data_IF_294362578497
#
_entry.id   IF_294362578497
#
_cell.length_a   1.000
_cell.length_b   1.000
_cell.length_c   1.000
_cell.angle_alpha   90.00
_cell.angle_beta   90.00
_cell.angle_gamma   90.00
#
_symmetry.space_group_name_H-M   'P 1'
#
loop_
_entity.id
_entity.type
_entity.pdbx_description
1 polymer ?
#
# COMPACT_ATOMS: atom_id res chain seq x y z
N UNK A 1 -1.35 -18.06 -40.41
CA UNK A 1 -0.31 -18.74 -39.82
C UNK A 1 -0.67 -19.05 -38.73
N UNK A 2 -0.74 -20.70 -38.46
CA UNK A 2 -1.30 -21.23 -37.09
C UNK A 2 -0.75 -21.37 -35.75
N UNK A 3 -0.98 -20.93 -34.92
CA UNK A 3 0.12 -21.47 -33.62
C UNK A 3 -0.67 -22.72 -33.43
N UNK A 4 -0.05 -24.18 -34.02
CA UNK A 4 -0.05 -25.26 -33.35
C UNK A 4 0.58 -25.34 -32.07
N UNK A 5 -0.05 -24.64 -31.36
CA UNK A 5 1.02 -24.99 -29.29
C UNK A 5 -0.04 -26.39 -28.86
N UNK A 6 0.45 -27.28 -29.10
CA UNK A 6 -0.10 -28.80 -28.53
C UNK A 6 -0.20 -28.75 -27.14
N UNK A 7 -0.74 -27.90 -26.31
CA UNK A 7 -0.54 -28.33 -24.91
C UNK A 7 -1.53 -29.77 -24.24
N UNK A 8 -0.72 -30.64 -24.10
CA UNK A 8 -1.15 -31.93 -23.76
C UNK A 8 -2.30 -31.66 -22.31
N UNK A 9 -3.04 -31.83 -22.39
CA UNK A 9 -4.25 -32.39 -21.58
C UNK A 9 -3.99 -33.53 -20.83
N UNK A 10 -3.35 -33.66 -19.68
CA UNK A 10 -3.23 -34.85 -18.73
C UNK A 10 -4.62 -34.44 -17.56
N UNK A 11 -5.78 -35.26 -17.75
CA UNK A 11 -6.93 -35.84 -17.25
C UNK A 11 -6.91 -36.55 -15.79
N UNK A 12 -5.92 -35.97 -14.74
CA UNK A 12 -5.43 -36.23 -13.70
C UNK A 12 -6.57 -36.36 -12.47
N UNK A 13 -7.52 -35.36 -12.91
CA UNK A 13 -8.59 -35.46 -11.85
C UNK A 13 -9.53 -36.15 -11.26
N UNK A 14 -9.70 -37.42 -11.91
CA UNK A 14 -10.28 -38.77 -11.45
C UNK A 14 -10.15 -39.54 -10.22
N UNK A 15 -8.94 -39.16 -10.11
CA UNK A 15 -8.05 -40.65 -9.29
C UNK A 15 -7.53 -40.13 -7.57
N UNK A 16 -7.81 -39.38 -7.24
CA UNK A 16 -7.34 -38.61 -5.74
C UNK A 16 -8.08 -38.39 -4.75
N UNK A 17 -8.61 -38.87 -4.03
CA UNK A 17 -9.40 -38.57 -2.96
C UNK A 17 -8.65 -37.69 -1.81
N UNK A 18 -9.22 -36.58 -1.85
CA UNK A 18 -8.14 -35.64 -0.68
C UNK A 18 -9.16 -35.37 0.63
N UNK A 19 -9.05 -35.94 1.67
CA UNK A 19 -9.93 -36.15 2.78
C UNK A 19 -8.81 -36.06 4.25
N UNK A 20 -8.64 -34.60 4.57
CA UNK A 20 -8.05 -33.94 5.95
C UNK A 20 -8.93 -33.66 6.96
N UNK A 21 -9.03 -33.97 8.40
CA UNK A 21 -10.63 -34.15 8.90
C UNK A 21 -10.22 -32.14 9.73
N UNK A 22 -10.78 -31.57 10.14
CA UNK A 22 -10.94 -31.00 11.13
C UNK A 22 -11.09 -31.37 12.53
N UNK A 23 -10.31 -30.52 13.45
CA UNK A 23 -10.18 -30.57 14.86
C UNK A 23 -11.54 -29.67 15.92
N UNK A 24 -12.31 -30.18 16.62
CA UNK A 24 -12.78 -29.08 17.34
C UNK A 24 -12.30 -28.32 18.40
N UNK A 25 -12.29 -27.06 19.09
CA UNK A 25 -12.46 -26.76 20.41
C UNK A 25 -13.55 -25.69 20.67
N UNK A 26 -13.95 -25.92 21.74
CA UNK A 26 -15.03 -24.97 22.58
C UNK A 26 -15.00 -24.18 23.39
N UNK A 27 -16.21 -23.14 24.04
CA UNK A 27 -16.84 -22.15 24.64
C UNK A 27 -15.70 -21.89 25.74
N UNK A 28 -15.63 -20.82 26.27
CA UNK A 28 -15.45 -20.14 27.90
C UNK A 28 -15.94 -18.82 27.98
N UNK A 29 -17.28 -18.90 28.29
CA UNK A 29 -17.89 -17.74 29.16
C UNK A 29 -17.30 -16.97 30.01
N UNK A 30 -17.31 -15.54 30.91
CA UNK A 30 -17.66 -15.05 32.09
C UNK A 30 -18.10 -13.56 32.18
N UNK A 31 -19.23 -13.40 32.82
CA UNK A 31 -20.18 -12.20 32.83
C UNK A 31 -19.40 -11.31 34.24
N UNK A 32 -20.04 -10.62 34.50
CA UNK A 32 -20.07 -9.64 35.49
C UNK A 32 -19.15 -8.28 35.72
N UNK A 33 -19.56 -7.27 35.87
CA UNK A 33 -20.86 -6.26 36.21
C UNK A 33 -20.62 -4.92 36.88
N UNK A 34 -21.51 -4.22 36.94
CA UNK A 34 -21.95 -2.89 37.64
C UNK A 34 -21.38 -1.74 37.39
N UNK A 35 -22.00 -0.16 37.80
CA UNK A 35 -22.62 0.31 38.17
C UNK A 35 -22.64 1.88 38.24
N UNK A 36 -23.99 2.79 38.50
CA UNK A 36 -23.82 3.75 38.61
C UNK A 36 -23.66 5.25 38.04
N UNK A 37 -25.08 5.61 37.59
CA UNK A 37 -25.70 6.91 37.79
C UNK A 37 -24.47 8.41 38.84
N UNK A 38 -24.79 9.42 38.12
CA UNK A 38 -26.09 10.23 37.65
C UNK A 38 -25.97 11.62 36.90
N UNK A 39 -26.87 11.98 36.82
CA UNK A 39 -27.12 13.46 35.99
C UNK A 39 -26.82 15.27 36.34
N UNK A 40 -26.87 15.77 35.96
CA UNK A 40 -27.71 16.59 35.88
C UNK A 40 -27.07 18.05 34.64
N UNK A 41 -28.07 18.82 34.63
CA UNK A 41 -27.87 19.23 33.26
C UNK A 41 -27.65 21.23 33.60
N UNK A 42 -27.67 21.76 32.42
CA UNK A 42 -27.73 23.47 32.96
C UNK A 42 -26.62 24.04 32.88
N UNK A 43 -25.92 24.48 31.92
CA UNK A 43 -25.67 26.42 32.56
C UNK A 43 -24.99 26.76 30.82
N UNK A 44 -26.39 27.50 30.15
CA UNK A 44 -26.03 28.16 29.05
C UNK A 44 -26.29 29.68 29.89
N UNK A 45 -26.06 30.74 28.99
CA UNK A 45 -25.76 32.04 29.21
C UNK A 45 -24.71 32.64 29.46
N UNK A 46 -23.30 33.59 29.08
CA UNK A 46 -23.53 34.57 28.70
C UNK A 46 -22.34 34.75 27.78
N UNK A 47 -22.62 34.78 26.06
CA UNK A 47 -21.65 35.21 25.56
C UNK A 47 -22.12 37.00 24.59
N UNK A 48 -21.73 37.60 25.62
CA UNK A 48 -21.99 39.05 25.34
C UNK A 48 -20.78 39.99 25.73
N UNK A 49 -20.41 39.88 27.07
CA UNK A 49 -19.54 41.00 26.91
C UNK A 49 -17.80 41.15 27.25
N UNK A 50 -17.04 39.92 26.41
CA UNK A 50 -15.92 39.94 25.72
C UNK A 50 -15.86 40.26 24.54
N UNK A 51 -16.33 41.30 23.72
CA UNK A 51 -15.54 41.66 22.27
C UNK A 51 -15.54 42.98 22.69
N UNK A 52 -15.30 44.15 23.65
CA UNK A 52 -15.08 45.48 24.09
C UNK A 52 -13.90 45.92 24.10
N UNK A 53 -12.90 45.20 24.45
CA UNK A 53 -11.06 45.56 24.48
C UNK A 53 -10.58 44.79 23.71
N UNK A 54 -10.34 45.06 22.55
CA UNK A 54 -9.32 44.70 21.63
C UNK A 54 -9.02 45.66 20.40
N UNK A 55 -8.79 47.38 21.17
CA UNK A 55 -7.88 47.81 20.31
C UNK A 55 -6.79 47.46 20.08
N UNK A 56 -6.52 47.23 18.88
CA UNK A 56 -4.84 46.13 18.43
C UNK A 56 -3.60 47.51 18.80
N UNK A 57 -3.13 47.71 19.66
CA UNK A 57 -1.55 48.23 19.79
C UNK A 57 -0.61 47.67 18.85
N UNK A 58 -0.57 48.19 17.79
CA UNK A 58 0.33 47.72 16.77
C UNK A 58 1.97 47.92 17.39
N UNK A 59 2.25 47.19 18.30
CA UNK A 59 3.58 47.01 18.76
C UNK A 59 4.46 46.12 17.76
N UNK A 60 5.21 47.29 17.09
CA UNK A 60 6.33 46.87 15.97
C UNK A 60 7.16 45.93 17.01
N UNK A 61 7.39 44.89 17.11
CA UNK A 61 8.42 44.12 17.72
C UNK A 61 9.30 43.88 16.79
N UNK A 62 10.75 44.07 16.87
CA UNK A 62 11.25 43.96 15.24
C UNK A 62 11.64 42.32 15.40
N UNK A 63 12.03 42.13 13.90
CA UNK A 63 12.56 40.70 13.77
C UNK A 63 14.03 40.85 13.50
N UNK A 64 14.81 40.69 14.09
CA UNK A 64 16.08 40.08 13.97
C UNK A 64 16.71 38.88 12.92
N UNK A 65 17.42 39.08 11.70
CA UNK A 65 17.89 38.18 11.18
C UNK A 65 19.10 37.20 11.71
N UNK A 66 18.89 36.07 11.34
CA UNK A 66 19.42 34.85 11.99
C UNK A 66 20.49 34.77 11.06
N UNK A 67 20.16 34.61 9.95
CA UNK A 67 21.19 33.99 8.22
C UNK A 67 20.08 33.96 7.79
N UNK A 68 20.50 33.33 6.29
CA UNK A 68 20.45 32.98 5.31
C UNK A 68 21.06 31.50 4.98
N UNK A 69 20.00 30.25 4.29
CA UNK A 69 20.76 29.23 4.17
C UNK A 69 20.29 28.90 3.06
N UNK A 70 20.64 27.72 2.63
CA UNK A 70 20.81 26.70 1.08
C UNK A 70 19.21 26.80 0.95
N UNK A 71 18.49 26.14 2.04
CA UNK A 71 17.18 25.47 1.75
C UNK A 71 16.71 25.20 3.42
N UNK A 72 15.23 25.70 3.32
CA UNK A 72 14.20 25.49 4.28
C UNK A 72 14.76 24.34 5.37
N UNK A 73 15.25 23.40 4.93
CA UNK A 73 15.44 21.81 5.82
C UNK A 73 16.91 22.41 6.38
N UNK A 74 17.92 22.79 5.82
CA UNK A 74 19.37 22.97 6.69
C UNK A 74 18.53 24.48 7.83
N UNK A 75 18.13 25.67 7.18
CA UNK A 75 17.44 26.44 8.23
C UNK A 75 17.04 26.16 9.61
N UNK A 76 15.77 24.99 9.48
CA UNK A 76 15.01 24.53 10.00
C UNK A 76 15.90 23.60 11.62
N UNK A 77 17.33 23.24 10.66
CA UNK A 77 18.20 22.34 11.73
C UNK A 77 19.42 23.11 12.31
N UNK A 78 19.77 24.50 11.65
CA UNK A 78 20.07 25.60 12.15
C UNK A 78 19.94 26.53 12.96
N UNK A 79 18.33 25.64 13.74
CA UNK A 79 17.60 27.32 14.65
C UNK A 79 17.07 26.20 16.08
N UNK A 80 16.92 26.85 16.96
CA UNK A 80 16.35 26.33 18.43
C UNK A 80 14.76 25.18 17.47
N UNK A 81 15.01 24.01 18.34
CA UNK A 81 13.41 23.89 17.99
C UNK A 81 12.34 23.87 18.90
N UNK A 82 11.34 24.25 17.07
CA UNK A 82 10.62 25.13 16.72
C UNK A 82 9.04 23.97 15.88
N UNK A 83 7.88 24.71 16.03
CA UNK A 83 7.01 24.09 15.84
C UNK A 83 6.01 25.18 14.94
N UNK A 84 5.55 24.82 13.48
CA UNK A 84 5.26 25.54 12.38
C UNK A 84 3.86 25.83 13.37
N UNK A 85 3.82 27.23 13.16
CA UNK A 85 1.93 27.60 13.94
C UNK A 85 1.27 28.35 13.00
N UNK A 86 1.70 28.77 11.63
CA UNK A 86 1.18 28.86 10.67
C UNK A 86 2.15 29.27 9.14
N UNK A 87 1.49 28.92 8.08
CA UNK A 87 1.98 28.81 6.89
C UNK A 87 1.46 29.92 5.64
N UNK A 88 2.23 30.70 5.10
CA UNK A 88 1.47 31.44 3.81
C UNK A 88 2.30 31.85 2.68
N UNK A 89 1.85 31.83 1.12
CA UNK A 89 2.39 32.16 0.19
C UNK A 89 2.52 33.96 -0.03
N UNK A 90 3.27 34.15 -0.21
CA UNK A 90 3.61 35.74 -0.69
C UNK A 90 4.60 35.88 -1.89
N UNK A 91 4.32 36.88 -2.69
CA UNK A 91 5.31 37.56 -3.77
C UNK A 91 6.65 37.22 -3.13
N UNK A 92 7.82 36.59 -3.68
CA UNK A 92 9.12 36.32 -3.57
C UNK A 92 10.04 37.38 -3.06
N UNK A 93 10.18 37.84 -1.20
CA UNK A 93 11.42 38.85 -1.02
C UNK A 93 12.85 38.25 -0.98
N UNK A 94 13.01 36.96 -1.55
CA UNK A 94 14.04 36.07 -0.95
C UNK A 94 15.21 36.82 -1.79
N UNK A 95 14.80 36.68 -3.35
CA UNK A 95 15.63 36.76 -4.38
C UNK A 95 15.43 38.07 -4.83
N UNK A 96 16.75 38.79 -4.75
CA UNK A 96 16.53 40.11 -5.67
C UNK A 96 16.68 40.13 -7.12
N UNK A 97 16.10 38.89 -7.72
CA UNK A 97 15.70 39.24 -9.32
C UNK A 97 14.86 38.99 -10.40
N UNK A 98 14.58 39.58 -11.23
CA UNK A 98 13.39 40.21 -11.93
C UNK A 98 12.77 38.51 -11.95
N UNK A 99 11.77 38.22 -11.46
CA UNK A 99 10.55 37.28 -11.74
C UNK A 99 9.34 37.55 -10.58
N UNK A 100 8.14 37.26 -10.75
CA UNK A 100 6.99 37.49 -9.90
C UNK A 100 7.30 35.65 -9.96
N UNK A 101 7.60 35.35 -8.67
CA UNK A 101 7.48 33.86 -8.44
C UNK A 101 6.98 34.27 -6.69
N UNK A 102 6.64 33.17 -5.61
CA UNK A 102 5.85 33.17 -4.58
C UNK A 102 7.47 32.28 -3.79
N UNK A 103 6.94 33.07 -2.65
CA UNK A 103 7.62 32.63 -0.94
C UNK A 103 6.52 31.96 -0.67
N UNK A 104 7.27 30.83 0.37
CA UNK A 104 6.75 30.43 1.51
C UNK A 104 7.25 30.84 3.12
N UNK A 105 6.42 31.38 3.63
CA UNK A 105 6.89 32.24 5.23
C UNK A 105 6.20 31.53 5.84
N UNK A 106 6.89 30.57 7.10
CA UNK A 106 6.16 29.95 7.70
C UNK A 106 6.81 30.95 9.34
N UNK A 107 5.54 30.97 10.51
CA UNK A 107 5.71 31.97 11.46
C UNK A 107 5.86 30.50 12.08
N UNK A 108 6.92 30.14 13.42
CA UNK A 108 7.23 29.05 14.11
C UNK A 108 7.61 29.29 15.77
N UNK A 109 6.98 28.68 16.76
CA UNK A 109 7.33 29.04 17.98
C UNK A 109 8.46 28.08 18.69
N UNK A 110 9.36 28.27 19.45
CA UNK A 110 10.10 27.81 19.51
C UNK A 110 9.89 26.35 20.78
N UNK A 111 10.14 25.94 20.92
CA UNK A 111 9.58 24.56 21.85
C UNK A 111 11.27 23.87 22.55
N UNK A 112 12.28 25.13 23.17
CA UNK A 112 13.58 24.17 23.63
C UNK A 112 12.98 24.15 25.07
N UNK A 113 12.15 24.59 25.69
CA UNK A 113 11.39 24.61 27.05
C UNK A 113 10.09 25.06 27.06
N UNK A 114 8.87 24.31 27.91
CA UNK A 114 7.83 24.65 28.29
C UNK A 114 7.86 25.79 28.13
N UNK A 115 8.41 27.32 28.40
CA UNK A 115 8.02 28.53 28.65
C UNK A 115 8.76 29.44 27.95
N UNK A 116 8.78 29.19 26.47
CA UNK A 116 9.66 29.94 25.18
C UNK A 116 8.79 30.73 24.87
N UNK A 117 9.67 31.98 25.04
CA UNK A 117 8.42 33.04 24.26
C UNK A 117 9.18 33.42 22.75
N UNK A 118 10.32 33.10 22.42
CA UNK A 118 10.94 33.07 20.75
C UNK A 118 9.96 32.68 20.07
N UNK A 119 10.16 33.28 18.97
CA UNK A 119 9.22 32.73 17.81
C UNK A 119 10.38 33.00 16.52
N UNK A 120 10.05 31.96 16.05
CA UNK A 120 11.04 32.40 14.51
C UNK A 120 10.36 32.73 12.80
N UNK A 121 10.34 32.78 12.12
CA UNK A 121 10.29 33.51 11.07
C UNK A 121 11.23 33.02 10.05
N UNK A 122 10.80 32.17 8.92
CA UNK A 122 11.54 31.21 7.52
C UNK A 122 10.99 31.76 6.47
N UNK A 123 11.67 32.28 5.68
CA UNK A 123 10.95 32.75 4.45
C UNK A 123 11.50 32.03 3.62
N UNK A 124 10.90 31.11 2.25
CA UNK A 124 11.51 30.44 1.69
C UNK A 124 11.21 30.29 0.39
N UNK A 125 12.09 30.74 -0.61
CA UNK A 125 11.73 30.80 -1.79
C UNK A 125 11.41 29.48 -2.39
N UNK A 126 10.11 29.59 -3.27
CA UNK A 126 10.03 28.38 -3.88
C UNK A 126 10.56 28.21 -5.29
N UNK A 127 11.56 28.71 -6.16
CA UNK A 127 12.14 28.81 -7.11
C UNK A 127 13.93 28.07 -6.73
N UNK A 128 14.30 29.23 -5.82
CA UNK A 128 15.94 29.10 -5.69
C UNK A 128 15.88 27.80 -4.62
N UNK A 129 14.98 27.99 -3.98
CA UNK A 129 14.61 26.82 -2.21
C UNK A 129 15.56 27.60 -0.91
N UNK A 130 16.39 28.95 -1.20
CA UNK A 130 17.05 29.54 -0.22
C UNK A 130 15.85 30.03 0.33
N UNK A 131 16.79 30.01 1.83
CA UNK A 131 15.56 30.51 2.87
C UNK A 131 16.57 31.36 4.18
N UNK A 132 15.49 32.40 4.34
CA UNK A 132 15.67 33.61 5.64
C UNK A 132 15.42 32.97 6.64
N UNK A 133 16.55 33.37 7.50
CA UNK A 133 15.47 33.09 8.81
C UNK A 133 15.35 34.45 10.06
N UNK A 134 14.40 34.66 10.55
CA UNK A 134 14.28 35.67 11.56
C UNK A 134 13.61 35.59 12.91
N UNK A 135 13.97 36.09 14.13
CA UNK A 135 13.61 35.48 15.28
C UNK A 135 13.33 36.87 16.01
N UNK A 136 12.50 36.54 16.95
CA UNK A 136 11.88 37.89 17.96
C UNK A 136 11.65 36.93 19.06
N UNK A 137 11.62 37.49 20.80
CA UNK A 137 11.24 37.23 22.32
C UNK A 137 12.81 37.22 23.02
N UNK A 138 12.07 37.40 24.22
CA UNK A 138 13.34 37.75 24.95
C UNK A 138 15.36 37.37 25.07
N UNK A 139 15.44 38.28 25.44
CA UNK A 139 17.08 37.68 26.12
C UNK A 139 17.47 36.27 26.69
N UNK A 140 18.75 36.10 26.09
CA UNK A 140 19.05 34.43 26.62
C UNK A 140 19.07 33.82 25.24
N UNK A 141 20.37 32.71 25.31
CA UNK A 141 20.23 31.69 23.65
C UNK A 141 19.24 31.01 24.26
N UNK A 142 19.08 30.05 23.44
CA UNK A 142 18.06 28.66 23.02
C UNK A 142 18.61 27.66 23.47
N UNK A 143 18.82 26.50 24.10
CA UNK A 143 19.38 25.22 24.03
C UNK A 143 19.03 24.78 22.66
N UNK A 144 20.10 24.31 22.23
CA UNK A 144 20.54 23.79 21.09
C UNK A 144 19.91 22.12 20.68
N UNK A 145 19.63 22.08 19.67
CA UNK A 145 18.79 20.65 19.38
C UNK A 145 19.72 19.43 20.05
N UNK A 146 18.75 18.90 20.93
CA UNK A 146 19.07 17.66 21.59
C UNK A 146 20.38 16.75 20.70
N UNK A 147 21.45 16.59 21.04
CA UNK A 147 22.50 15.70 19.79
C UNK A 147 21.53 14.25 19.78
N UNK A 148 21.70 13.88 18.76
CA UNK A 148 20.58 12.22 18.40
C UNK A 148 19.21 12.49 18.02
N UNK A 149 18.85 13.83 17.51
CA UNK A 149 17.57 14.07 17.14
C UNK A 149 17.16 14.14 15.98
N UNK A 150 16.21 13.23 15.57
CA UNK A 150 15.62 13.05 13.92
C UNK A 150 15.43 14.41 13.41
N UNK A 151 16.70 15.19 12.66
CA UNK A 151 17.08 16.44 12.02
C UNK A 151 15.99 16.40 10.79
N UNK A 152 15.37 17.60 10.80
CA UNK A 152 14.50 17.40 9.35
C UNK A 152 15.17 17.17 7.68
N UNK A 153 16.60 17.53 7.82
CA UNK A 153 17.29 16.58 6.90
C UNK A 153 17.72 15.65 6.86
N UNK A 154 18.07 14.80 8.03
CA UNK A 154 18.00 13.48 8.40
C UNK A 154 16.78 12.88 8.16
N UNK A 155 15.94 13.21 8.44
CA UNK A 155 14.16 12.72 7.79
C UNK A 155 14.08 12.51 6.78
N UNK A 156 14.37 13.66 6.06
CA UNK A 156 13.72 13.84 4.40
C UNK A 156 15.09 12.46 3.79
N UNK A 157 15.81 12.56 3.90
CA UNK A 157 16.91 11.46 3.63
C UNK A 157 16.35 10.03 3.88
N UNK A 158 15.92 9.71 5.30
CA UNK A 158 15.28 8.12 5.86
C UNK A 158 14.13 8.30 4.91
N UNK A 159 13.15 9.01 4.75
CA UNK A 159 11.85 8.99 4.21
C UNK A 159 12.20 9.12 2.38
N UNK A 160 13.01 9.06 1.97
CA UNK A 160 13.41 8.71 0.86
C UNK A 160 13.90 7.27 0.58
N UNK A 161 15.23 6.88 1.40
CA UNK A 161 15.59 5.33 1.57
C UNK A 161 14.06 4.18 1.84
N UNK A 162 13.20 4.98 2.64
CA UNK A 162 11.78 4.33 2.97
C UNK A 162 10.91 4.06 1.23
N UNK A 163 10.74 5.31 0.33
CA UNK A 163 10.37 4.69 -0.24
C UNK A 163 10.83 4.10 -1.59
N UNK A 164 12.27 3.63 -1.15
CA UNK A 164 13.17 2.62 -1.79
C UNK A 164 12.66 1.22 -1.22
N UNK A 165 11.81 1.74 -0.51
CA UNK A 165 11.60 -0.34 0.28
C UNK A 165 12.98 -0.24 1.35
N UNK A 166 13.82 0.26 1.93
CA UNK A 166 15.04 -0.02 2.63
C UNK A 166 14.52 0.16 4.15
N UNK A 167 14.60 -0.84 4.95
CA UNK A 167 14.61 -1.03 6.21
C UNK A 167 15.48 -0.39 7.22
N UNK A 168 14.95 0.36 8.37
CA UNK A 168 15.68 1.44 9.08
C UNK A 168 16.45 1.13 9.23
N UNK A 169 17.17 -0.10 10.02
CA UNK A 169 18.48 -0.12 10.44
C UNK A 169 19.81 0.09 8.47
N UNK A 170 19.06 -0.56 7.63
CA UNK A 170 20.17 -0.14 6.60
C UNK A 170 19.72 1.26 6.36
N UNK A 171 18.92 2.17 6.16
CA UNK A 171 18.54 3.37 6.37
C UNK A 171 19.59 4.42 7.07
N UNK A 172 19.26 3.94 8.33
CA UNK A 172 20.55 4.63 9.08
C UNK A 172 22.11 3.98 9.15
N UNK A 173 21.94 2.85 8.89
CA UNK A 173 23.35 2.31 8.20
C UNK A 173 24.14 3.40 6.97
N UNK A 174 23.02 3.66 5.94
CA UNK A 174 23.43 4.84 4.96
C UNK A 174 23.84 5.63 5.17
N UNK A 175 22.76 6.31 5.91
CA UNK A 175 23.21 7.82 6.32
C UNK A 175 24.51 7.94 7.27
N UNK A 176 25.28 7.14 8.00
CA UNK A 176 26.22 7.33 8.27
C UNK A 176 27.27 7.60 7.82
N UNK A 177 27.20 7.67 6.16
CA UNK A 177 28.26 8.64 5.05
C UNK A 177 28.47 10.01 5.20
N UNK A 178 26.87 10.30 5.80
CA UNK A 178 26.45 12.22 5.16
C UNK A 178 26.13 12.23 6.80
N UNK A 179 25.69 11.80 7.98
CA UNK A 179 25.41 12.23 9.22
C UNK A 179 26.36 11.31 10.23
N UNK A 180 27.00 12.56 10.89
CA UNK A 180 27.96 12.50 12.15
C UNK A 180 27.74 11.61 12.73
N UNK A 181 28.36 10.69 13.59
CA UNK A 181 28.16 9.95 14.68
C UNK A 181 27.59 10.58 15.70
N UNK A 182 28.04 11.70 16.47
CA UNK A 182 27.42 12.25 17.70
C UNK A 182 26.35 12.81 17.13
N UNK A 183 25.87 13.08 15.88
CA UNK A 183 24.77 13.77 15.84
C UNK A 183 23.42 12.49 15.46
N UNK A 184 24.12 11.25 14.84
CA UNK A 184 22.84 10.21 14.36
C UNK A 184 21.94 9.65 15.24
N UNK A 185 20.67 9.56 14.77
CA UNK A 185 19.67 9.40 15.82
C UNK A 185 19.75 8.13 15.75
N UNK A 186 19.34 7.15 17.23
CA UNK A 186 19.07 5.75 17.14
C UNK A 186 18.03 5.03 16.44
N UNK A 187 18.36 4.11 16.10
CA UNK A 187 17.72 2.84 15.55
C UNK A 187 16.67 3.26 15.87
N UNK A 188 16.04 2.89 16.94
CA UNK A 188 14.47 3.21 17.68
C UNK A 188 13.60 4.19 16.89
N UNK A 189 14.52 5.74 16.80
CA UNK A 189 14.21 7.01 15.93
C UNK A 189 13.50 6.68 14.53
N UNK A 190 14.75 6.04 13.68
CA UNK A 190 14.32 5.54 12.38
C UNK A 190 13.46 4.36 12.40
N UNK A 191 12.92 3.71 13.03
CA UNK A 191 12.08 2.20 13.36
C UNK A 191 10.37 3.22 13.32
N UNK A 192 10.87 4.22 14.35
CA UNK A 192 9.36 5.24 14.89
C UNK A 192 8.91 5.60 13.52
N UNK A 193 9.69 6.22 13.05
CA UNK A 193 9.77 7.27 11.41
C UNK A 193 9.38 6.54 10.64
N UNK A 194 10.10 5.53 10.36
CA UNK A 194 9.41 4.29 9.07
C UNK A 194 7.76 4.19 9.45
N UNK A 195 7.44 3.61 10.59
CA UNK A 195 5.97 3.39 10.88
C UNK A 195 5.38 4.29 10.97
N UNK A 196 5.72 5.46 10.93
CA UNK A 196 5.11 6.75 10.69
C UNK A 196 4.72 7.22 9.39
N UNK A 197 6.03 7.86 8.86
CA UNK A 197 6.11 7.19 6.79
C UNK A 197 4.82 5.96 6.74
N UNK A 198 4.96 4.58 6.70
CA UNK A 198 4.18 3.99 6.21
C UNK A 198 2.45 4.22 6.36
N UNK A 199 2.61 4.64 7.88
CA UNK A 199 0.54 5.41 8.24
C UNK A 199 0.71 6.60 7.27
N UNK A 200 1.54 7.60 6.98
CA UNK A 200 0.81 8.87 7.02
C UNK A 200 1.42 8.87 5.34
N UNK A 201 2.48 8.16 4.54
CA UNK A 201 2.64 8.65 3.21
C UNK A 201 1.99 7.44 2.31
N UNK A 202 2.58 6.09 2.89
CA UNK A 202 1.97 5.51 2.01
C UNK A 202 0.62 4.26 2.42
N UNK A 203 -0.52 5.18 3.52
CA UNK A 203 -1.65 4.48 3.56
C UNK A 203 -1.68 3.76 4.32
N UNK A 204 -0.47 2.80 4.58
CA UNK A 204 -0.74 1.61 5.26
C UNK A 204 -1.28 1.51 6.87
N UNK A 205 -2.28 1.21 6.74
CA UNK A 205 -3.44 1.37 7.80
C UNK A 205 -4.28 0.06 7.86
N UNK A 206 -4.61 -0.43 9.46
CA UNK A 206 -5.19 -1.65 9.64
C UNK A 206 -6.62 -1.01 10.24
N UNK A 207 -6.82 0.21 10.38
CA UNK A 207 -8.32 0.42 11.37
C UNK A 207 -8.99 0.77 10.20
N UNK A 208 -10.52 0.37 10.39
CA UNK A 208 -11.85 0.07 9.56
C UNK A 208 -12.27 1.68 8.76
N UNK A 209 -12.06 2.68 9.52
CA UNK A 209 -12.67 3.73 9.11
C UNK A 209 -11.72 4.58 7.65
N UNK A 210 -10.23 3.92 7.94
CA UNK A 210 -9.46 4.45 7.21
C UNK A 210 -9.33 3.86 6.17
N UNK A 211 -9.96 2.41 6.35
CA UNK A 211 -9.75 1.43 4.87
C UNK A 211 -10.90 1.64 3.53
N UNK A 212 -12.24 1.95 4.52
CA UNK A 212 -13.46 2.28 3.73
C UNK A 212 -12.76 3.67 3.14
N UNK A 213 -12.60 4.34 3.67
CA UNK A 213 -12.18 6.26 2.90
C UNK A 213 -11.31 5.38 1.70
N UNK A 214 -10.51 4.88 1.92
CA UNK A 214 -9.52 4.21 0.65
C UNK A 214 -10.07 3.51 -0.33
N UNK A 215 -11.00 2.76 -0.13
CA UNK A 215 -11.61 1.79 -0.82
C UNK A 215 -12.95 3.03 -1.59
N UNK A 216 -13.59 3.94 -0.86
CA UNK A 216 -14.50 5.19 -1.35
C UNK A 216 -13.64 5.97 -2.57
N UNK A 217 -12.36 6.54 -2.07
CA UNK A 217 -11.38 7.48 -3.31
C UNK A 217 -10.56 6.93 -4.35
N UNK A 218 -10.87 5.37 -4.44
CA UNK A 218 -10.04 4.24 -4.99
C UNK A 218 -11.26 3.57 -5.49
N UNK A 219 -12.51 4.08 -5.84
CA UNK A 219 -13.09 3.25 -6.21
C UNK A 219 -13.13 3.40 -7.61
N UNK A 220 -13.85 2.46 -8.75
CA UNK A 220 -14.21 2.86 -10.43
C UNK A 220 -14.67 3.70 -10.33
N UNK A 221 -14.00 4.74 -11.39
CA UNK A 221 -15.46 6.07 -12.14
C UNK A 221 -14.32 5.77 -13.61
N UNK A 222 -15.58 6.33 -14.29
CA UNK A 222 -15.62 6.49 -15.35
C UNK A 222 -14.41 7.75 -16.14
N UNK A 223 -14.36 8.87 -15.44
CA UNK A 223 -13.33 9.70 -15.23
C UNK A 223 -11.96 9.34 -14.99
N UNK A 224 -12.07 8.18 -14.01
CA UNK A 224 -10.28 7.76 -13.96
C UNK A 224 -9.76 7.35 -15.19
N UNK A 225 -8.56 7.78 -15.53
CA UNK A 225 -7.17 7.40 -15.99
C UNK A 225 -6.87 5.72 -16.49
N UNK A 226 -6.34 5.57 -17.55
CA UNK A 226 -6.13 4.53 -17.96
C UNK A 226 -5.26 2.87 -16.89
N UNK A 227 -4.11 4.36 -16.35
CA UNK A 227 -2.99 3.57 -15.61
C UNK A 227 -3.01 3.93 -14.01
N UNK A 228 -4.13 4.69 -13.56
CA UNK A 228 -4.40 4.37 -12.42
C UNK A 228 -5.05 3.49 -11.90
N UNK A 229 -4.99 3.12 -10.79
CA UNK A 229 -5.70 1.83 -10.19
C UNK A 229 -6.54 2.57 -9.78
N UNK A 230 -7.87 1.09 -9.16
CA UNK A 230 -9.08 1.25 -8.73
C UNK A 230 -9.19 0.05 -8.17
N UNK A 231 -10.44 0.14 -7.13
CA UNK A 231 -10.70 -1.16 -6.28
C UNK A 231 -12.09 -0.97 -6.48
N UNK A 232 -12.65 -2.53 -6.43
CA UNK A 232 -13.54 -2.71 -6.63
C UNK A 232 -13.93 -4.38 -6.04
N UNK A 233 -15.21 -4.74 -5.89
CA UNK A 233 -15.58 -6.18 -5.27
C UNK A 233 -16.52 -5.63 -3.92
N UNK A 234 -17.13 -4.68 -3.64
CA UNK A 234 -17.73 -4.11 -2.93
C UNK A 234 -18.83 -3.36 -3.43
N UNK A 235 -19.66 -3.16 -2.60
CA UNK A 235 -20.76 -2.58 -2.46
C UNK A 235 -21.02 -1.12 -1.76
N UNK A 236 -22.06 -0.51 -2.22
CA UNK A 236 -21.62 1.40 -1.12
C UNK A 236 -23.22 1.50 -1.05
N UNK A 237 -23.29 1.54 0.23
CA UNK A 237 -24.66 1.53 0.81
C UNK A 237 -24.37 2.95 1.89
N UNK A 238 -25.03 3.73 1.49
CA UNK A 238 -25.21 5.27 2.00
C UNK A 238 -23.71 5.89 2.04
N UNK A 239 -23.33 5.95 0.92
CA UNK A 239 -22.07 6.23 0.68
C UNK A 239 -20.89 5.60 1.70
N UNK A 240 -20.94 4.45 2.32
CA UNK A 240 -20.30 3.82 2.80
C UNK A 240 -19.85 2.52 2.38
N UNK A 241 -18.34 1.98 1.90
CA UNK A 241 -18.61 0.62 1.48
C UNK A 241 -18.91 -0.68 2.27
N UNK A 242 -19.36 -1.61 1.97
CA UNK A 242 -20.34 -2.86 2.79
C UNK A 242 -18.78 -3.63 2.52
N UNK A 243 -18.22 -4.01 3.63
CA UNK A 243 -16.89 -4.92 3.36
C UNK A 243 -16.64 -5.35 4.79
N UNK A 244 -16.33 -7.00 4.87
CA UNK A 244 -15.90 -7.32 6.39
C UNK A 244 -14.71 -6.56 6.95
N UNK A 245 -14.80 -6.88 7.95
CA UNK A 245 -13.61 -6.58 9.27
C UNK A 245 -13.10 -7.75 10.08
N UNK A 246 -14.04 -8.88 9.63
CA UNK A 246 -13.66 -9.68 10.57
C UNK A 246 -15.31 -9.84 11.84
N UNK A 247 -14.78 -10.80 12.22
CA UNK A 247 -16.48 -11.23 13.34
C UNK A 247 -17.55 -11.56 12.80
N UNK A 248 -18.17 -10.47 13.36
CA UNK A 248 -20.06 -10.66 12.75
C UNK A 248 -19.91 -9.75 11.48
N UNK A 249 -19.28 -8.98 11.12
CA UNK A 249 -19.12 -8.29 9.43
C UNK A 249 -18.61 -8.60 8.74
N UNK A 250 -18.30 -9.87 8.96
CA UNK A 250 -17.39 -11.24 7.65
C UNK A 250 -15.87 -10.49 7.75
N UNK A 251 -15.36 -11.20 6.36
CA UNK A 251 -14.16 -11.64 5.67
C UNK A 251 -13.99 -10.01 5.10
N UNK A 252 -12.82 -9.69 5.15
CA UNK A 252 -12.38 -8.53 3.78
C UNK A 252 -12.06 -9.15 2.73
N UNK A 253 -12.93 -8.61 1.84
CA UNK A 253 -12.61 -9.17 0.38
C UNK A 253 -12.33 -7.54 -0.12
N UNK A 254 -11.47 -7.72 -1.55
CA UNK A 254 -11.37 -6.11 -2.62
C UNK A 254 -10.63 -6.68 -3.44
N UNK A 255 -10.71 -6.15 -5.21
CA UNK A 255 -10.21 -6.37 -5.91
C UNK A 255 -9.62 -4.94 -6.11
N UNK A 256 -8.34 -5.35 -7.11
CA UNK A 256 -7.29 -4.01 -7.53
C UNK A 256 -7.33 -4.38 -8.62
N UNK A 257 -7.29 -3.50 -9.67
CA UNK A 257 -6.99 -3.28 -11.26
C UNK A 257 -6.76 -1.87 -11.22
N UNK A 258 -6.08 -1.94 -13.23
CA UNK A 258 -6.49 -0.26 -13.60
C UNK A 258 -6.96 -0.88 -15.02
N UNK A 259 -8.12 0.20 -15.81
CA UNK A 259 -8.38 0.00 -16.92
C UNK A 259 -7.40 -0.64 -17.92
N UNK A 260 -6.15 -0.37 -18.09
CA UNK A 260 -5.20 -1.04 -19.14
C UNK A 260 -4.79 -2.41 -18.76
N UNK A 261 -4.87 -2.78 -17.17
CA UNK A 261 -4.79 -4.03 -17.34
C UNK A 261 -5.60 -4.79 -17.90
N UNK A 262 -7.28 -4.62 -17.20
CA UNK A 262 -8.23 -4.90 -18.07
C UNK A 262 -8.47 -4.88 -19.45
N UNK A 263 -7.89 -3.85 -19.99
CA UNK A 263 -7.99 -3.91 -21.64
C UNK A 263 -6.67 -4.67 -22.55
N UNK A 264 -5.68 -4.90 -21.44
CA UNK A 264 -4.70 -6.10 -22.00
C UNK A 264 -5.34 -7.28 -21.97
N UNK A 265 -6.93 -7.58 -21.77
CA UNK A 265 -7.35 -9.17 -22.11
C UNK A 265 -8.35 -8.92 -22.81
N UNK A 266 -8.48 -7.44 -23.56
CA UNK A 266 -9.49 -7.24 -24.98
C UNK A 266 -8.87 -7.83 -26.16
N UNK A 267 -8.89 -9.23 -26.56
CA UNK A 267 -8.18 -9.17 -27.65
C UNK A 267 -8.98 -11.63 -27.81
N UNK A 268 -8.28 -11.86 -28.76
CA UNK A 268 -9.03 -13.13 -29.00
C UNK A 268 -8.47 -14.42 -28.20
N UNK A 269 -9.85 -14.82 -27.21
CA UNK A 269 -9.31 -15.53 -25.68
C UNK A 269 -8.55 -16.99 -26.23
N UNK A 270 -8.59 -16.90 -27.63
CA UNK A 270 -7.23 -18.12 -27.82
C UNK A 270 -6.04 -17.64 -27.93
N UNK A 271 -5.94 -16.66 -27.92
CA UNK A 271 -4.18 -16.05 -27.83
C UNK A 271 -3.47 -15.60 -26.49
N UNK A 272 -4.19 -16.11 -25.69
CA UNK A 272 -3.35 -16.18 -24.26
C UNK A 272 -3.71 -17.11 -23.18
N UNK A 273 -3.17 -17.56 -22.40
CA UNK A 273 -3.79 -18.29 -21.50
C UNK A 273 -3.61 -17.28 -19.78
N UNK A 274 -4.82 -17.58 -19.46
CA UNK A 274 -5.49 -16.91 -18.29
C UNK A 274 -4.73 -17.64 -16.92
N UNK A 275 -3.90 -16.90 -15.79
CA UNK A 275 -3.54 -17.64 -15.08
C UNK A 275 -4.43 -17.29 -14.09
N UNK A 276 -5.22 -18.58 -13.07
CA UNK A 276 -5.65 -18.44 -12.16
C UNK A 276 -5.07 -19.05 -10.94
N UNK A 277 -3.98 -19.04 -10.51
CA UNK A 277 -2.87 -19.67 -9.90
C UNK A 277 -2.79 -18.53 -9.09
N UNK A 278 -2.73 -18.90 -7.52
CA UNK A 278 -2.59 -17.96 -6.32
C UNK A 278 -1.39 -17.99 -6.36
N UNK A 279 -0.53 -16.65 -6.77
CA UNK A 279 0.61 -16.33 -6.15
C UNK A 279 0.88 -16.05 -4.75
N UNK A 280 1.01 -17.11 -3.66
CA UNK A 280 0.11 -16.85 -2.56
C UNK A 280 1.43 -15.70 -1.94
N UNK A 281 1.14 -14.40 -1.33
CA UNK A 281 1.62 -13.17 -0.48
C UNK A 281 0.11 -13.01 0.42
N UNK A 282 0.54 -13.81 2.28
CA UNK A 282 -0.26 -13.47 3.16
C UNK A 282 0.14 -12.47 3.24
N UNK A 283 -0.71 -11.34 3.76
CA UNK A 283 -0.61 -9.85 3.88
C UNK A 283 -0.56 -10.23 5.19
N UNK A 284 0.19 -8.51 5.80
CA UNK A 284 0.85 -8.76 7.43
C UNK A 284 -0.33 -9.63 8.48
N UNK A 285 -1.58 -9.39 8.05
CA UNK A 285 -3.04 -9.51 8.95
C UNK A 285 -3.52 -10.89 8.58
N UNK A 286 -2.74 -12.17 7.90
CA UNK A 286 -3.12 -13.05 7.64
C UNK A 286 -4.05 -13.65 6.22
N UNK A 287 -4.28 -12.25 5.32
CA UNK A 287 -5.51 -12.44 4.31
C UNK A 287 -4.48 -13.22 3.18
N UNK A 288 -4.70 -14.47 2.34
CA UNK A 288 -4.59 -14.33 0.84
C UNK A 288 -4.50 -13.34 0.24
N UNK A 289 -3.49 -13.14 -0.52
CA UNK A 289 -3.76 -12.39 -1.18
C UNK A 289 -3.61 -13.54 -3.13
N UNK A 290 -4.59 -13.04 -3.97
CA UNK A 290 -4.54 -13.88 -4.76
C UNK A 290 -4.04 -12.64 -6.60
N UNK A 291 -3.39 -13.33 -7.03
CA UNK A 291 -2.86 -12.71 -8.19
C UNK A 291 -3.50 -13.51 -9.70
N UNK A 292 -4.44 -12.47 -10.38
CA UNK A 292 -4.78 -12.97 -11.86
C UNK A 292 -3.90 -12.00 -12.75
N UNK A 293 -3.65 -12.92 -13.94
CA UNK A 293 -3.26 -12.62 -15.07
C UNK A 293 -3.18 -13.50 -16.29
N UNK A 294 -2.72 -13.06 -17.49
CA UNK A 294 -2.52 -13.62 -18.94
C UNK A 294 -1.21 -13.44 -19.23
N UNK A 295 -0.55 -14.80 -19.80
CA UNK A 295 0.53 -15.18 -20.17
C UNK A 295 0.28 -14.78 -22.14
N UNK A 296 0.93 -14.02 -22.40
CA UNK A 296 0.93 -13.55 -23.99
C UNK A 296 1.40 -14.86 -24.84
N UNK A 297 1.57 -14.76 -25.99
CA UNK A 297 2.11 -15.66 -27.42
C UNK A 297 3.44 -15.41 -27.05
N UNK A 298 4.11 -14.21 -26.42
CA UNK A 298 5.50 -14.19 -26.02
C UNK A 298 6.54 -14.78 -25.19
N UNK A 299 5.41 -15.60 -24.52
CA UNK A 299 5.91 -16.28 -22.74
C UNK A 299 5.84 -14.77 -21.48
N UNK A 300 5.36 -13.80 -22.14
CA UNK A 300 5.65 -13.09 -20.76
C UNK A 300 4.31 -12.84 -20.14
N UNK A 301 4.12 -13.03 -19.10
CA UNK A 301 3.12 -12.58 -18.05
C UNK A 301 2.50 -10.76 -17.59
N UNK A 302 1.68 -10.58 -17.99
CA UNK A 302 0.96 -9.45 -17.43
C UNK A 302 -0.06 -9.89 -16.26
N UNK A 303 0.33 -9.24 -15.21
CA UNK A 303 -1.10 -8.89 -14.23
C UNK A 303 -2.32 -8.12 -14.58
N UNK A 304 -3.69 -8.54 -14.41
CA UNK A 304 -4.59 -7.90 -14.58
C UNK A 304 -5.74 -7.73 -13.12
N UNK A 305 -5.53 -8.42 -12.10
CA UNK A 305 -6.07 -8.04 -10.91
C UNK A 305 -5.23 -8.98 -9.89
N UNK A 306 -5.33 -7.80 -8.47
CA UNK A 306 -5.42 -8.13 -7.61
C UNK A 306 -6.20 -8.10 -6.80
N UNK A 307 -6.39 -9.69 -5.64
CA UNK A 307 -7.86 -10.05 -5.01
C UNK A 307 -7.12 -10.12 -3.27
N UNK A 308 -7.83 -9.34 -2.23
CA UNK A 308 -7.61 -10.05 -1.16
C UNK A 308 -9.09 -10.82 -0.84
N UNK A 309 -8.71 -12.19 -0.69
CA UNK A 309 -9.70 -13.21 -0.63
C UNK A 309 -9.90 -13.35 1.40
N UNK A 310 -11.04 -13.84 2.06
CA UNK A 310 -10.71 -14.34 3.20
C UNK A 310 -10.22 -15.48 3.94
N UNK A 311 -10.64 -17.07 2.45
CA UNK A 311 -9.88 -17.76 2.99
C UNK A 311 -9.71 -18.50 1.54
N UNK A 312 -9.27 -19.26 1.29
CA UNK A 312 -8.91 -20.22 0.23
C UNK A 312 -10.29 -21.41 -0.10
N UNK A 313 -11.26 -20.81 -0.14
CA UNK A 313 -12.56 -21.58 -0.26
C UNK A 313 -13.04 -21.47 -1.74
N UNK A 314 -13.99 -22.32 -2.03
CA UNK A 314 -14.28 -22.21 -3.35
C UNK A 314 -15.54 -20.93 -3.57
N UNK A 315 -16.18 -20.44 -3.03
CA UNK A 315 -16.89 -19.33 -2.84
C UNK A 315 -16.10 -18.11 -3.19
N UNK A 316 -14.56 -18.20 -2.53
CA UNK A 316 -14.17 -16.77 -2.24
C UNK A 316 -13.58 -17.00 -3.89
N UNK A 317 -13.40 -18.01 -4.37
CA UNK A 317 -12.64 -18.45 -5.75
C UNK A 317 -13.87 -17.83 -6.37
N UNK A 318 -14.95 -18.28 -6.47
CA UNK A 318 -15.98 -17.96 -7.28
C UNK A 318 -16.22 -16.58 -7.41
N UNK A 319 -16.31 -15.57 -6.00
CA UNK A 319 -16.38 -14.35 -5.68
C UNK A 319 -15.28 -13.71 -6.55
N UNK A 320 -14.06 -13.89 -6.69
CA UNK A 320 -13.13 -13.28 -7.30
C UNK A 320 -13.38 -13.14 -8.47
N UNK A 321 -13.93 -14.21 -9.00
CA UNK A 321 -13.85 -14.18 -10.56
C UNK A 321 -15.17 -13.78 -10.67
N UNK A 322 -16.49 -13.30 -10.14
CA UNK A 322 -17.70 -12.92 -10.70
C UNK A 322 -17.49 -11.24 -10.39
N UNK A 323 -16.78 -10.67 -9.30
CA UNK A 323 -15.92 -9.20 -9.38
C UNK A 323 -15.17 -8.85 -10.95
N UNK A 324 -14.25 -10.26 -10.98
CA UNK A 324 -13.79 -9.81 -12.09
C UNK A 324 -14.36 -9.38 -13.81
N UNK A 325 -15.68 -10.17 -13.73
CA UNK A 325 -15.94 -10.35 -14.53
C UNK A 325 -16.68 -8.97 -14.87
N UNK A 326 -17.45 -8.81 -13.40
CA UNK A 326 -18.18 -7.23 -13.62
C UNK A 326 -17.49 -6.29 -14.28
N UNK A 327 -16.16 -6.41 -13.34
CA UNK A 327 -15.37 -5.14 -13.84
C UNK A 327 -14.74 -4.87 -14.72
N UNK A 328 -14.70 -6.01 -15.77
CA UNK A 328 -13.95 -6.19 -16.94
C UNK A 328 -15.05 -6.03 -18.18
N UNK A 329 -16.15 -5.97 -17.73
CA UNK A 329 -17.43 -6.12 -18.63
C UNK A 329 -17.70 -4.12 -17.91
N UNK A 330 -17.72 -3.88 -17.19
CA UNK A 330 -18.16 -2.62 -16.92
C UNK A 330 -16.54 -1.50 -17.57
N UNK A 331 -15.65 -1.97 -17.87
CA UNK A 331 -14.55 -1.21 -18.63
C UNK A 331 -14.75 -1.48 -19.65
N UNK A 332 -14.51 -2.56 -20.33
CA UNK A 332 -13.98 -2.98 -21.79
C UNK A 332 -15.41 -3.02 -22.23
N UNK A 333 -17.01 -3.33 -21.97
CA UNK A 333 -17.88 -2.89 -22.82
C UNK A 333 -18.31 -4.08 -23.60
N UNK A 334 -17.65 -5.74 -22.71
CA UNK A 334 -17.78 -7.14 -23.66
C UNK A 334 -17.75 -7.59 -22.58
N UNK A 335 -18.54 -9.10 -22.17
CA UNK A 335 -18.14 -10.61 -21.81
C UNK A 335 -16.28 -10.59 -21.95
N UNK A 336 -16.09 -10.79 -20.21
CA UNK A 336 -14.86 -11.72 -20.14
C UNK A 336 -15.32 -13.26 -20.99
N UNK A 337 -14.72 -13.83 -21.88
CA UNK A 337 -14.38 -15.15 -22.66
C UNK A 337 -12.91 -14.97 -22.28
N UNK A 338 -12.13 -16.79 -21.31
CA UNK A 338 -11.14 -17.19 -21.18
C UNK A 338 -10.91 -18.39 -22.04
N UNK A 339 -10.42 -19.24 -22.99
CA UNK A 339 -10.07 -20.60 -23.63
C UNK A 339 -9.57 -21.23 -22.64
N UNK A 340 -8.00 -20.86 -22.15
CA UNK A 340 -7.28 -21.50 -21.67
C UNK A 340 -7.14 -20.79 -20.37
N UNK A 341 -7.25 -21.65 -19.08
CA UNK A 341 -7.12 -21.06 -17.98
C UNK A 341 -6.01 -22.15 -17.20
N UNK A 342 -4.78 -21.67 -16.60
CA UNK A 342 -3.81 -22.22 -15.99
C UNK A 342 -4.33 -21.66 -13.98
N UNK A 343 -4.01 -22.81 -13.64
CA UNK A 343 -4.43 -22.88 -12.00
C UNK A 343 -3.52 -23.66 -11.49
N UNK A 344 -3.69 -23.78 -9.71
CA UNK A 344 -2.97 -24.81 -9.39
C UNK A 344 -4.01 -26.16 -9.07
N UNK A 345 -3.65 -26.92 -9.15
CA UNK A 345 -4.45 -28.34 -8.93
C UNK A 345 -4.87 -28.62 -7.68
N UNK A 346 -5.64 -27.29 -6.82
CA UNK A 346 -6.67 -27.27 -5.84
C UNK A 346 -7.81 -27.66 -6.47
N UNK A 347 -8.52 -27.86 -5.41
CA UNK A 347 -9.78 -28.28 -5.56
C UNK A 347 -10.70 -26.97 -5.84
N UNK A 348 -10.52 -26.41 -5.14
CA UNK A 348 -11.56 -25.00 -4.75
C UNK A 348 -11.23 -24.14 -6.28
N UNK A 349 -10.40 -23.55 -6.63
CA UNK A 349 -10.32 -22.96 -7.99
C UNK A 349 -11.16 -23.43 -8.84
N UNK A 350 -10.76 -24.65 -9.22
CA UNK A 350 -11.38 -25.59 -10.10
C UNK A 350 -12.57 -25.55 -10.14
N UNK A 351 -13.14 -26.08 -9.03
CA UNK A 351 -14.81 -25.89 -8.78
C UNK A 351 -15.26 -24.74 -8.73
N UNK A 352 -14.55 -23.50 -8.16
CA UNK A 352 -15.09 -22.03 -8.75
C UNK A 352 -15.26 -22.06 -10.18
N UNK A 353 -14.80 -22.44 -10.80
CA UNK A 353 -14.33 -22.19 -12.86
C UNK A 353 -15.41 -22.59 -12.96
N UNK A 354 -15.79 -23.99 -12.87
CA UNK A 354 -16.69 -24.95 -13.36
C UNK A 354 -18.18 -24.41 -12.75
N UNK A 355 -18.45 -23.58 -11.85
CA UNK A 355 -19.33 -22.84 -11.68
C UNK A 355 -19.39 -21.76 -12.57
N UNK A 356 -18.99 -21.66 -13.39
CA UNK A 356 -18.66 -20.09 -13.97
C UNK A 356 -18.56 -20.63 -15.70
N UNK A 357 -19.47 -21.23 -15.89
CA UNK A 357 -19.83 -21.68 -17.94
C UNK A 357 -19.50 -20.42 -18.89
N UNK A 358 -20.51 -19.22 -18.27
CA UNK A 358 -20.47 -18.10 -19.19
C UNK A 358 -19.07 -17.42 -19.09
N UNK A 359 -17.74 -18.09 -18.89
CA UNK A 359 -16.21 -17.62 -19.27
C UNK A 359 -15.58 -18.28 -20.53
N UNK A 360 -16.63 -19.43 -20.96
CA UNK A 360 -16.17 -20.08 -22.36
C UNK A 360 -15.10 -21.29 -22.24
N UNK A 361 -14.44 -21.43 -21.34
CA UNK A 361 -13.71 -22.40 -20.69
C UNK A 361 -13.26 -23.79 -21.74
N UNK A 362 -12.57 -23.65 -22.51
CA UNK A 362 -12.33 -25.18 -23.33
C UNK A 362 -11.39 -25.52 -22.89
N UNK A 363 -10.41 -25.35 -22.02
CA UNK A 363 -9.26 -25.95 -21.53
C UNK A 363 -9.32 -25.38 -20.32
N UNK A 364 -8.62 -26.31 -18.94
CA UNK A 364 -8.27 -25.77 -17.73
C UNK A 364 -6.78 -26.67 -17.59
N UNK A 365 -6.10 -25.97 -17.60
CA UNK A 365 -4.50 -26.36 -17.60
C UNK A 365 -3.76 -26.52 -15.97
N UNK A 366 -3.32 -27.54 -15.87
CA UNK A 366 -2.03 -27.45 -14.75
C UNK A 366 -1.05 -26.41 -14.55
N UNK A 367 -0.72 -25.34 -13.57
CA UNK A 367 0.60 -25.00 -13.80
C UNK A 367 1.66 -25.86 -13.07
N UNK A 368 2.77 -25.43 -14.62
CA UNK A 368 3.83 -26.34 -14.68
C UNK A 368 4.74 -26.23 -13.17
N UNK A 369 4.73 -25.14 -12.86
CA UNK A 369 5.86 -24.74 -11.50
C UNK A 369 5.34 -25.71 -10.09
N UNK A 370 3.75 -25.30 -10.16
CA UNK A 370 2.93 -26.01 -9.20
C UNK A 370 3.24 -27.56 -8.89
N UNK A 371 3.25 -28.48 -10.13
CA UNK A 371 4.00 -29.55 -10.48
C UNK A 371 4.95 -29.65 -10.53
N UNK A 372 6.40 -29.10 -10.51
CA UNK A 372 7.73 -28.99 -10.50
C UNK A 372 7.56 -29.51 -8.70
N UNK A 373 6.77 -28.45 -8.14
CA UNK A 373 6.80 -27.91 -6.71
C UNK A 373 6.38 -29.14 -5.92
N UNK A 374 5.31 -30.14 -6.35
CA UNK A 374 4.84 -31.00 -5.85
C UNK A 374 5.68 -32.55 -6.16
N UNK A 375 6.45 -32.40 -7.15
CA UNK A 375 7.37 -33.21 -7.41
C UNK A 375 8.39 -33.70 -6.71
N UNK A 376 8.84 -32.42 -6.31
CA UNK A 376 10.18 -32.16 -5.42
C UNK A 376 10.05 -32.37 -4.18
N UNK A 377 8.79 -31.81 -3.78
CA UNK A 377 8.27 -32.29 -2.09
C UNK A 377 8.02 -33.29 -1.58
N UNK A 378 7.57 -34.28 -2.76
CA UNK A 378 7.29 -35.65 -2.71
C UNK A 378 9.07 -36.61 -3.33
N UNK A 379 9.56 -36.11 -3.82
CA UNK A 379 11.03 -36.55 -4.03
C UNK A 379 11.80 -36.14 -2.60
N UNK A 380 11.62 -35.28 -1.55
CA UNK A 380 12.24 -35.00 -0.52
C UNK A 380 13.31 -35.94 0.24
N UNK A 381 13.40 -37.18 0.49
CA UNK A 381 14.15 -38.20 0.73
C UNK A 381 14.96 -38.76 -0.52
N UNK A 382 14.98 -38.50 -1.93
CA UNK A 382 15.31 -39.30 -2.79
C UNK A 382 16.87 -38.58 -2.88
N UNK A 383 18.07 -39.20 -3.47
CA UNK A 383 19.22 -39.11 -3.73
C UNK A 383 18.99 -37.84 -4.87
N UNK A 384 20.02 -37.41 -4.80
CA UNK A 384 20.42 -35.98 -5.95
C UNK A 384 20.47 -36.44 -7.32
N UNK A 385 20.56 -37.28 -7.84
CA UNK A 385 21.04 -38.40 -9.21
C UNK A 385 19.76 -38.70 -9.31
N UNK A 386 18.37 -39.22 -8.71
CA UNK A 386 17.03 -39.46 -8.58
C UNK A 386 16.20 -37.90 -9.16
N UNK A 387 16.43 -37.30 -8.12
CA UNK A 387 15.76 -35.91 -7.83
C UNK A 387 16.08 -35.04 -9.63
N UNK A 388 17.71 -35.19 -10.46
CA UNK A 388 18.03 -34.49 -11.29
C UNK A 388 17.44 -35.11 -12.79
N UNK A 389 16.98 -37.02 -12.45
CA UNK A 389 16.77 -37.15 -13.37
C UNK A 389 14.98 -37.26 -13.82
N UNK A 390 14.48 -36.94 -12.77
CA UNK A 390 12.96 -36.61 -12.64
C UNK A 390 12.94 -35.37 -13.27
N UNK A 391 13.65 -34.63 -12.76
CA UNK A 391 13.73 -33.37 -13.12
C UNK A 391 14.05 -33.33 -14.84
N UNK A 392 14.92 -33.62 -15.54
CA UNK A 392 15.34 -33.73 -16.83
C UNK A 392 13.96 -34.13 -17.31
N UNK A 393 13.48 -35.78 -17.27
CA UNK A 393 11.98 -35.64 -18.24
C UNK A 393 11.35 -34.95 -17.99
N UNK A 394 10.74 -34.50 -16.79
CA UNK A 394 9.81 -33.25 -16.71
C UNK A 394 9.63 -32.15 -17.45
N UNK A 395 10.82 -31.55 -17.13
CA UNK A 395 10.96 -30.29 -18.42
C UNK A 395 11.12 -31.08 -19.99
N UNK A 396 11.88 -32.07 -20.20
CA UNK A 396 11.43 -33.03 -21.62
C UNK A 396 10.33 -32.84 -21.64
N UNK A 397 9.66 -33.25 -21.34
CA UNK A 397 7.74 -33.62 -21.43
C UNK A 397 7.58 -32.35 -21.77
N UNK A 398 7.60 -31.35 -20.59
CA UNK A 398 6.89 -29.82 -20.42
C UNK A 398 7.27 -29.14 -21.92
N UNK A 399 8.17 -29.05 -22.44
CA UNK A 399 9.19 -28.53 -23.61
C UNK A 399 8.84 -29.27 -24.88
N UNK A 400 8.24 -30.68 -25.16
CA UNK A 400 7.95 -31.59 -25.76
C UNK A 400 6.95 -30.82 -26.79
N UNK A 401 7.42 -30.77 -28.21
CA UNK A 401 6.13 -30.57 -29.34
C UNK A 401 4.95 -31.58 -29.75
N UNK A 402 5.44 -32.70 -29.59
CA UNK A 402 4.41 -33.76 -29.47
C UNK A 402 5.10 -35.13 -28.67
N UNK A 403 3.97 -35.81 -28.38
CA UNK A 403 4.51 -37.35 -27.99
C UNK A 403 5.75 -37.75 -28.06
N UNK A 404 5.94 -37.88 -29.83
CA UNK A 404 6.87 -38.80 -29.96
C UNK A 404 7.86 -37.83 -29.79
N UNK A 405 8.48 -36.65 -29.43
CA UNK A 405 9.66 -36.06 -29.38
C UNK A 405 10.43 -36.54 -27.75
N UNK A 406 8.59 -36.59 -27.03
CA UNK A 406 9.21 -37.19 -25.33
C UNK A 406 9.73 -38.12 -25.18
N UNK A 407 9.85 -39.25 -26.09
CA UNK A 407 10.89 -40.68 -26.53
C UNK A 407 11.82 -40.24 -26.35
#
# INVERSE_FOLDING_TARGET
>A
MMVRSTVMTWNIFDSINWDIGGVDEVDISSNDGSSADEHVADRVVVVADAMAKHTRKKDVYDWAMVGEFESYTVAKDSVAPSCTQSTKKTKCTVCLGPGVHEMCMRYMKCTCREQCTKQLRVLTCSTSKRAVVYKRGQYGDCDPPHPGTMSRSIRDQADRLFAEGIRPSRAQHRLKSVVPAHTMPRLKTFQSRCRYYRLSTLGEHSKPSVMARLLMESKIDDGRDSTTFFSFGFEVVEGIPHIGYGGSSGVFKVGITTKQLLHGMNRDPSSFVFHWDATYKINSMAYPVLICGMTDPGGNFHPVAFFIIGEESTDEYEWAMRELMTVYEAVVRSPLKLHYVMGDAAKAPIAALKNLPQLGIKTLLMCFYHCVACVNKRLGGAPKQVKALVSKHMFKMHFSRSEFECQ
#
